data_IF_466464903826
#
_entry.id   IF_466464903826
#
_cell.length_a   1.000
_cell.length_b   1.000
_cell.length_c   1.000
_cell.angle_alpha   90.00
_cell.angle_beta   90.00
_cell.angle_gamma   90.00
#
_symmetry.space_group_name_H-M   'P 1'
#
loop_
_entity.id
_entity.type
_entity.pdbx_description
1 polymer ?
#
# COMPACT_ATOMS: atom_id res chain seq x y z
N UNK A 1 15.23 -19.27 21.91
CA UNK A 1 15.09 -18.03 21.53
C UNK A 1 16.39 -17.07 21.19
N UNK A 2 15.94 -16.41 20.16
CA UNK A 2 16.90 -15.33 19.65
C UNK A 2 16.37 -14.37 20.03
N UNK A 3 17.23 -13.08 20.71
CA UNK A 3 17.18 -11.51 20.08
C UNK A 3 17.45 -11.15 18.84
N UNK A 4 16.27 -10.22 18.10
CA UNK A 4 17.18 -10.02 16.84
C UNK A 4 17.58 -8.11 16.97
N UNK A 5 18.14 -7.67 16.62
CA UNK A 5 18.27 -6.51 16.78
C UNK A 5 18.74 -5.57 15.23
N UNK A 6 17.69 -4.63 15.54
CA UNK A 6 17.67 -3.99 13.85
C UNK A 6 18.20 -2.86 13.83
N UNK A 7 19.29 -2.23 12.78
CA UNK A 7 19.95 -1.06 13.01
C UNK A 7 19.63 -0.34 11.81
N UNK A 8 19.18 0.94 11.67
CA UNK A 8 19.18 1.71 10.41
C UNK A 8 19.91 3.30 11.02
N UNK A 9 19.76 4.08 9.41
CA UNK A 9 20.31 5.77 9.42
C UNK A 9 19.15 6.36 9.20
N UNK A 10 18.89 6.93 10.20
CA UNK A 10 17.70 7.83 10.10
C UNK A 10 16.51 7.39 9.79
N UNK A 11 15.84 7.70 9.03
CA UNK A 11 14.57 7.58 8.11
C UNK A 11 14.52 6.36 6.91
N UNK A 12 16.15 6.24 6.85
CA UNK A 12 15.88 4.91 5.42
C UNK A 12 15.62 3.83 5.46
N UNK A 13 15.09 3.27 4.52
CA UNK A 13 14.27 1.80 4.87
C UNK A 13 15.43 0.61 4.83
N UNK A 14 16.64 0.97 4.89
CA UNK A 14 17.80 -0.01 5.08
C UNK A 14 18.47 -0.45 6.33
N UNK A 15 18.90 -1.62 6.32
CA UNK A 15 19.12 -1.93 7.93
C UNK A 15 19.85 -2.83 7.97
N UNK A 16 21.01 -3.33 9.04
CA UNK A 16 21.32 -4.14 9.34
C UNK A 16 21.11 -4.75 10.51
N UNK A 17 20.89 -6.28 10.34
CA UNK A 17 20.15 -7.58 11.43
C UNK A 17 21.74 -7.98 11.83
N UNK A 18 21.53 -7.87 13.38
CA UNK A 18 22.04 -8.81 14.18
C UNK A 18 21.20 -9.47 15.15
N UNK A 19 21.96 -10.97 15.24
CA UNK A 19 20.92 -11.65 16.24
C UNK A 19 22.13 -12.03 17.66
N UNK A 20 21.72 -12.41 18.89
CA UNK A 20 22.02 -13.00 19.47
C UNK A 20 21.17 -13.97 20.49
N UNK A 21 21.48 -15.35 20.35
CA UNK A 21 21.15 -16.42 21.48
C UNK A 21 20.43 -16.17 22.95
N UNK A 22 18.88 -16.32 23.34
CA UNK A 22 18.83 -16.34 24.74
C UNK A 22 18.71 -17.30 25.74
N UNK A 23 20.02 -17.95 25.84
CA UNK A 23 19.82 -18.98 26.62
C UNK A 23 20.14 -18.96 27.72
N UNK A 24 19.51 -20.07 28.87
CA UNK A 24 20.08 -19.76 30.08
C UNK A 24 21.72 -19.54 30.73
N UNK A 25 22.42 -19.35 29.60
CA UNK A 25 23.50 -18.23 30.13
C UNK A 25 24.06 -17.57 28.66
N UNK A 26 23.47 -16.41 28.73
CA UNK A 26 22.90 -15.62 27.26
C UNK A 26 24.59 -14.86 26.90
N UNK A 27 25.15 -15.21 25.70
CA UNK A 27 26.55 -14.80 25.29
C UNK A 27 26.68 -13.00 25.46
N UNK A 28 25.53 -12.21 25.37
CA UNK A 28 25.67 -11.01 25.06
C UNK A 28 26.40 -10.44 24.05
N UNK A 29 26.97 -11.56 22.97
CA UNK A 29 27.05 -11.56 22.14
C UNK A 29 26.53 -11.12 20.77
N UNK A 30 25.94 -10.01 20.53
CA UNK A 30 25.21 -10.14 19.13
C UNK A 30 26.08 -10.36 18.14
N UNK A 31 25.63 -10.96 16.97
CA UNK A 31 26.36 -11.82 15.61
C UNK A 31 25.87 -10.95 14.10
N UNK A 32 26.62 -10.59 13.52
CA UNK A 32 25.65 -9.94 12.24
C UNK A 32 24.98 -11.16 11.41
N UNK A 33 23.84 -10.87 11.48
CA UNK A 33 23.08 -11.64 10.43
C UNK A 33 23.16 -11.18 9.03
N UNK A 34 22.86 -9.77 8.97
CA UNK A 34 23.24 -9.32 7.92
C UNK A 34 23.72 -7.64 7.88
N UNK A 35 24.76 -7.13 7.37
CA UNK A 35 25.70 -6.18 6.99
C UNK A 35 25.74 -4.82 5.95
N UNK A 36 25.78 -4.51 6.20
CA UNK A 36 25.76 -3.05 5.35
C UNK A 36 24.36 -2.59 5.13
N UNK A 37 24.06 -1.47 5.52
CA UNK A 37 22.58 -0.42 5.28
C UNK A 37 22.24 -0.25 3.82
N UNK A 38 21.83 -2.00 2.89
CA UNK A 38 21.93 -1.55 1.54
C UNK A 38 20.60 -2.73 1.03
N UNK A 39 20.16 -2.58 2.03
CA UNK A 39 18.51 -3.36 1.61
C UNK A 39 17.44 -3.28 3.19
N UNK A 40 16.14 -3.61 2.49
CA UNK A 40 14.91 -3.60 3.57
C UNK A 40 14.67 -4.76 4.12
N UNK A 41 14.88 -5.03 5.44
CA UNK A 41 14.27 -6.10 6.24
C UNK A 41 13.26 -5.70 7.17
N UNK A 42 12.56 -6.75 7.02
CA UNK A 42 11.43 -6.97 7.42
C UNK A 42 11.23 -8.16 8.77
N UNK A 43 10.94 -8.33 9.62
CA UNK A 43 10.74 -9.60 10.51
C UNK A 43 9.47 -9.78 10.22
N UNK A 44 8.79 -11.09 9.37
CA UNK A 44 7.62 -11.46 10.00
C UNK A 44 7.11 -12.50 10.76
N UNK A 45 8.17 -13.40 11.38
CA UNK A 45 7.92 -14.14 12.50
C UNK A 45 9.12 -15.14 12.72
N UNK A 46 9.48 -15.44 14.11
CA UNK A 46 10.63 -16.60 14.33
C UNK A 46 10.08 -18.11 14.59
N UNK A 47 10.11 -19.32 14.64
CA UNK A 47 9.77 -20.05 14.91
C UNK A 47 11.35 -21.25 14.98
N UNK A 48 11.64 -21.28 16.31
CA UNK A 48 12.59 -22.46 16.99
C UNK A 48 13.80 -21.44 16.12
N UNK A 49 14.47 -21.95 15.44
CA UNK A 49 15.92 -21.46 14.76
C UNK A 49 15.65 -20.77 13.24
N UNK A 50 14.09 -21.24 12.69
CA UNK A 50 13.82 -20.21 11.32
C UNK A 50 13.00 -19.32 11.99
N UNK A 51 13.77 -18.24 10.89
CA UNK A 51 13.15 -16.80 10.93
C UNK A 51 12.81 -16.58 9.21
N UNK A 52 11.73 -15.82 9.16
CA UNK A 52 10.95 -15.07 8.23
C UNK A 52 11.32 -13.94 7.90
N UNK A 53 11.29 -13.07 6.80
CA UNK A 53 11.94 -11.87 6.73
C UNK A 53 11.19 -11.78 4.70
N UNK A 54 10.55 -10.03 5.30
CA UNK A 54 10.30 -9.50 4.02
C UNK A 54 11.90 -8.85 4.12
N UNK A 55 11.95 -8.62 2.20
CA UNK A 55 13.67 -7.83 1.70
C UNK A 55 12.88 -7.61 0.48
N UNK A 56 13.74 -6.26 0.21
CA UNK A 56 14.28 -5.80 -1.11
C UNK A 56 15.55 -6.49 -1.33
N UNK A 57 16.44 -7.42 -1.27
CA UNK A 57 17.18 -7.47 -2.01
C UNK A 57 16.80 -8.25 -2.96
N UNK A 58 17.52 -7.92 -4.22
CA UNK A 58 17.22 -8.49 -5.61
C UNK A 58 16.05 -8.73 -5.70
N UNK A 59 14.94 -8.10 -5.02
CA UNK A 59 13.35 -7.89 -5.30
C UNK A 59 12.91 -6.45 -5.16
N UNK A 60 13.03 -5.26 -6.37
CA UNK A 60 12.71 -4.30 -5.83
C UNK A 60 11.24 -4.03 -5.90
N UNK A 61 10.17 -5.03 -5.48
CA UNK A 61 8.72 -4.73 -5.20
C UNK A 61 8.56 -6.09 -4.01
N UNK A 62 9.57 -6.84 -3.34
CA UNK A 62 9.50 -6.98 -2.41
C UNK A 62 9.93 -8.94 -2.54
N UNK A 63 10.08 -9.65 -1.40
CA UNK A 63 9.93 -11.19 -1.72
C UNK A 63 10.12 -11.61 0.09
N UNK A 64 9.74 -12.47 -0.13
CA UNK A 64 9.57 -13.30 1.48
C UNK A 64 11.08 -14.15 1.06
N UNK A 65 11.95 -14.49 1.77
CA UNK A 65 13.03 -14.77 2.61
C UNK A 65 12.57 -15.84 3.80
N UNK A 66 13.69 -17.27 4.13
CA UNK A 66 13.81 -17.58 5.62
C UNK A 66 15.15 -17.73 5.56
N UNK A 67 15.72 -18.11 6.91
CA UNK A 67 16.70 -18.01 7.45
C UNK A 67 16.71 -19.18 8.44
N UNK A 68 17.93 -20.34 8.56
CA UNK A 68 18.05 -20.77 9.88
C UNK A 68 19.56 -20.34 10.38
N UNK A 69 18.75 -19.86 11.76
CA UNK A 69 20.51 -18.98 12.42
C UNK A 69 21.24 -20.50 13.63
N UNK A 70 20.85 -21.21 13.71
CA UNK A 70 21.45 -22.10 14.36
C UNK A 70 22.71 -22.52 13.83
N UNK A 71 23.15 -22.46 12.18
CA UNK A 71 23.99 -22.68 11.52
C UNK A 71 25.45 -21.65 11.75
N UNK A 72 26.05 -21.90 11.68
CA UNK A 72 27.55 -21.16 11.62
C UNK A 72 27.46 -20.51 10.49
N UNK A 73 27.00 -20.71 9.22
CA UNK A 73 27.05 -19.12 8.14
C UNK A 73 25.28 -19.66 7.59
N UNK A 74 24.33 -18.90 8.57
CA UNK A 74 23.10 -18.48 7.84
C UNK A 74 23.25 -18.51 6.65
N UNK A 75 22.09 -19.41 5.76
CA UNK A 75 21.85 -18.71 4.18
C UNK A 75 20.39 -18.96 4.12
N UNK A 76 20.00 -17.42 3.60
CA UNK A 76 18.31 -16.99 3.24
C UNK A 76 18.01 -18.29 2.15
N UNK A 77 16.86 -18.59 2.12
CA UNK A 77 16.53 -19.54 0.78
C UNK A 77 14.67 -18.62 0.39
N UNK A 78 14.75 -18.32 -0.62
CA UNK A 78 13.68 -17.71 -1.28
C UNK A 78 12.61 -18.90 -0.77
N UNK A 79 11.20 -18.20 -0.08
CA UNK A 79 10.29 -18.75 0.25
C UNK A 79 9.07 -18.14 -0.58
N UNK A 80 9.07 -16.79 -1.30
CA UNK A 80 8.09 -16.06 -1.90
C UNK A 80 8.72 -15.20 -2.75
N UNK A 81 8.77 -15.70 -4.18
CA UNK A 81 9.49 -14.85 -4.66
C UNK A 81 8.96 -13.59 -5.24
N UNK A 82 9.80 -12.54 -5.77
CA UNK A 82 9.00 -11.28 -6.41
C UNK A 82 7.90 -11.52 -7.35
N UNK A 83 7.13 -10.71 -7.69
CA UNK A 83 5.51 -10.82 -8.34
C UNK A 83 5.86 -9.42 -8.97
N UNK A 84 5.15 -9.27 -10.33
CA UNK A 84 4.20 -8.19 -10.90
C UNK A 84 3.80 -6.99 -9.70
N UNK A 85 2.57 -7.88 -8.54
CA UNK A 85 2.72 -7.15 -7.80
C UNK A 85 3.45 -6.38 -6.41
N UNK A 86 3.88 -4.92 -5.81
CA UNK A 86 4.31 -4.96 -4.87
C UNK A 86 3.68 -5.46 -3.39
N UNK A 87 4.73 -6.90 -2.46
CA UNK A 87 4.23 -6.84 -1.52
C UNK A 87 4.28 -5.72 -0.43
N UNK A 88 3.73 -5.83 0.50
CA UNK A 88 3.88 -4.95 1.70
C UNK A 88 4.07 -5.50 2.55
N UNK A 89 3.25 -6.73 2.96
CA UNK A 89 3.47 -7.63 4.56
C UNK A 89 2.97 -8.89 4.17
N UNK A 90 4.01 -9.65 4.96
CA UNK A 90 4.02 -10.80 5.23
C UNK A 90 3.58 -11.22 6.44
N UNK A 91 2.90 -12.04 6.93
CA UNK A 91 2.66 -12.57 8.11
C UNK A 91 2.32 -14.37 8.41
N UNK A 92 2.26 -14.91 9.31
CA UNK A 92 2.29 -16.26 9.61
C UNK A 92 0.74 -16.45 10.43
N UNK A 93 -0.19 -17.37 9.54
CA UNK A 93 -1.26 -17.34 10.73
C UNK A 93 -1.25 -19.11 11.15
N UNK A 94 -1.66 -19.43 11.64
CA UNK A 94 -1.30 -21.27 11.80
C UNK A 94 -0.13 -21.80 10.81
N UNK A 95 -0.18 -22.73 10.02
CA UNK A 95 0.62 -23.21 9.20
C UNK A 95 0.56 -22.45 8.00
N UNK A 96 0.52 -20.95 7.53
CA UNK A 96 -0.04 -20.43 6.09
C UNK A 96 0.98 -19.42 6.35
N UNK A 97 1.66 -18.26 5.35
CA UNK A 97 1.88 -17.51 4.85
C UNK A 97 0.69 -16.47 4.09
N UNK A 98 0.34 -15.87 5.22
CA UNK A 98 -0.74 -14.53 4.68
C UNK A 98 0.05 -13.18 3.62
N UNK A 99 0.28 -13.06 2.62
CA UNK A 99 0.63 -12.32 2.01
C UNK A 99 -0.26 -10.72 1.15
N UNK A 100 0.53 -9.56 1.73
CA UNK A 100 -0.78 -8.65 1.30
C UNK A 100 0.33 -8.01 0.57
N UNK A 101 -0.38 -7.54 -1.20
CA UNK A 101 0.32 -6.89 -1.78
C UNK A 101 -0.77 -5.69 -2.41
N UNK A 102 0.08 -4.74 -3.08
CA UNK A 102 -1.06 -3.73 -3.68
C UNK A 102 -0.28 -4.07 -5.33
N UNK A 103 -2.19 -4.24 -5.83
CA UNK A 103 -2.20 -4.20 -7.15
C UNK A 103 -2.76 -3.15 -7.60
N UNK A 104 -2.15 -2.37 -8.59
CA UNK A 104 -2.67 -0.83 -9.37
C UNK A 104 -3.58 0.10 -8.11
N UNK A 105 -2.39 0.23 -6.79
CA UNK A 105 -3.08 0.93 -6.17
C UNK A 105 -4.05 0.19 -5.12
N UNK A 106 -4.80 -0.75 -5.21
CA UNK A 106 -5.56 -1.01 -4.15
C UNK A 106 -5.17 -2.59 -3.75
N UNK A 107 -5.79 -3.26 -2.52
CA UNK A 107 -5.38 -4.29 -2.07
C UNK A 107 -5.54 -5.47 -2.75
N UNK A 108 -4.65 -6.06 -2.73
CA UNK A 108 -4.82 -7.77 -3.10
C UNK A 108 -3.97 -8.47 -1.79
N UNK A 109 -4.87 -9.90 -1.21
CA UNK A 109 -4.54 -10.50 -0.30
C UNK A 109 -4.22 -11.55 -0.68
N UNK A 110 -3.19 -12.53 -0.74
CA UNK A 110 -2.65 -14.24 -0.95
C UNK A 110 -2.43 -15.11 0.13
N UNK A 111 -2.63 -16.26 0.32
CA UNK A 111 -1.87 -17.41 1.51
C UNK A 111 -0.87 -18.75 0.36
N UNK A 112 -0.20 -19.08 0.58
CA UNK A 112 0.72 -19.93 0.59
C UNK A 112 0.95 -20.65 2.17
N UNK A 113 2.11 -21.68 1.50
CA UNK A 113 2.49 -22.63 2.56
C UNK A 113 3.93 -21.59 3.29
N UNK A 114 4.21 -22.13 4.36
CA UNK A 114 5.32 -21.82 5.02
C UNK A 114 6.92 -21.78 4.41
N UNK A 115 6.69 -23.09 3.58
CA UNK A 115 7.58 -23.47 2.66
C UNK A 115 7.86 -22.97 1.19
N UNK A 116 6.95 -22.04 0.98
CA UNK A 116 6.50 -21.67 0.12
C UNK A 116 5.28 -22.36 -1.17
N UNK A 117 5.32 -21.94 -2.64
CA UNK A 117 4.75 -23.07 -3.46
C UNK A 117 3.64 -21.86 -3.66
N UNK A 118 2.68 -22.82 -4.71
CA UNK A 118 1.27 -22.17 -5.29
C UNK A 118 0.83 -21.14 -4.29
N UNK A 119 0.48 -20.30 -4.70
CA UNK A 119 -0.22 -18.69 -3.78
C UNK A 119 -1.60 -19.07 -4.06
N UNK A 120 -2.79 -18.97 -2.93
CA UNK A 120 -4.32 -19.01 -3.57
C UNK A 120 -4.85 -17.34 -2.88
N UNK A 121 -4.89 -16.44 -4.10
CA UNK A 121 -6.04 -15.37 -3.96
C UNK A 121 -7.19 -15.65 -2.28
N UNK A 122 -6.97 -14.71 -1.84
CA UNK A 122 -8.16 -14.58 -0.56
C UNK A 122 -8.82 -13.46 -1.57
N UNK A 123 -10.34 -13.34 -1.53
CA UNK A 123 -11.21 -12.77 -2.35
C UNK A 123 -11.79 -11.77 -1.40
N UNK A 124 -11.39 -10.42 -1.71
CA UNK A 124 -11.65 -8.72 -0.71
C UNK A 124 -12.91 -8.44 -1.17
N UNK A 125 -13.13 -9.13 -2.49
CA UNK A 125 -14.99 -8.83 -3.27
C UNK A 125 -14.95 -7.04 -3.66
N UNK A 126 -13.99 -6.29 -3.76
CA UNK A 126 -14.10 -5.19 -4.00
C UNK A 126 -13.08 -4.08 -4.28
N UNK A 127 -12.75 -3.30 -5.07
CA UNK A 127 -12.16 -2.41 -5.06
C UNK A 127 -11.81 -1.81 -3.47
N UNK A 128 -10.93 -1.59 -2.78
CA UNK A 128 -10.56 -1.39 -1.43
C UNK A 128 -9.05 -1.95 -0.68
N UNK A 129 -9.13 -1.14 0.38
CA UNK A 129 -7.79 -1.38 0.76
C UNK A 129 -8.16 -2.65 2.79
N UNK A 130 -7.54 -3.66 1.96
CA UNK A 130 -7.85 -4.51 3.36
C UNK A 130 -5.97 -4.55 4.35
N UNK A 131 -6.58 -4.57 5.78
CA UNK A 131 -5.42 -4.21 6.61
C UNK A 131 -5.72 -5.44 7.43
N UNK A 132 -4.70 -5.92 8.44
CA UNK A 132 -4.90 -6.99 9.41
C UNK A 132 -4.28 -8.29 9.12
N UNK A 133 -4.60 -9.40 8.94
CA UNK A 133 -4.38 -11.31 9.18
C UNK A 133 -3.38 -10.99 10.09
N UNK A 134 -3.43 -10.22 10.98
CA UNK A 134 -2.08 -10.43 12.38
C UNK A 134 -2.81 -11.96 13.08
N UNK A 135 -1.79 -12.94 13.03
CA UNK A 135 -1.90 -14.01 13.82
C UNK A 135 -0.72 -14.55 14.57
N UNK A 136 -0.85 -15.85 15.02
CA UNK A 136 0.29 -16.63 15.33
C UNK A 136 0.43 -18.13 15.07
N UNK A 137 1.65 -18.68 14.78
CA UNK A 137 1.89 -19.75 14.45
C UNK A 137 0.96 -20.89 15.31
N UNK A 138 0.29 -21.87 14.58
CA UNK A 138 -0.39 -22.47 15.38
C UNK A 138 -1.91 -22.30 15.13
N UNK A 139 -2.55 -20.84 15.99
CA UNK A 139 -3.97 -20.54 15.52
C UNK A 139 -4.10 -20.29 13.92
N UNK A 140 -5.20 -20.78 13.14
CA UNK A 140 -5.51 -20.73 12.11
C UNK A 140 -6.65 -19.33 12.06
N UNK A 141 -7.13 -19.05 12.95
CA UNK A 141 -8.07 -17.84 12.57
C UNK A 141 -7.30 -16.48 13.00
N UNK A 142 -8.09 -15.10 11.87
CA UNK A 142 -7.43 -14.31 12.40
C UNK A 142 -8.52 -13.13 11.35
N UNK A 143 -8.03 -12.22 11.70
CA UNK A 143 -8.99 -10.90 11.46
C UNK A 143 -8.29 -10.04 10.47
N UNK A 144 -9.24 -9.36 9.58
CA UNK A 144 -9.32 -8.39 9.48
C UNK A 144 -9.75 -6.97 8.95
N UNK A 145 -9.44 -5.77 8.33
CA UNK A 145 -10.29 -4.60 7.91
C UNK A 145 -10.27 -4.46 6.45
N UNK A 146 -11.69 -4.28 6.17
CA UNK A 146 -11.55 -4.42 4.55
C UNK A 146 -12.70 -2.53 4.44
N UNK A 147 -11.81 -1.68 3.94
CA UNK A 147 -12.68 -0.41 3.50
C UNK A 147 -12.49 0.11 1.86
N UNK A 148 -13.37 0.51 1.40
CA UNK A 148 -13.27 1.31 0.41
C UNK A 148 -14.04 3.12 0.40
N UNK A 149 -13.86 3.31 -0.89
CA UNK A 149 -14.11 5.01 -0.87
C UNK A 149 -15.96 4.93 -0.35
N UNK A 150 -16.64 3.88 -0.62
CA UNK A 150 -18.08 4.36 -0.62
C UNK A 150 -18.16 3.32 0.60
N UNK A 151 -17.45 2.45 1.15
CA UNK A 151 -17.89 2.04 2.36
C UNK A 151 -16.90 1.74 3.59
N UNK A 152 -17.31 2.35 4.45
CA UNK A 152 -16.49 2.10 5.77
C UNK A 152 -15.83 0.46 6.37
N UNK A 153 -14.65 0.77 7.24
CA UNK A 153 -14.20 -0.88 7.21
C UNK A 153 -15.24 -1.29 8.19
N UNK A 154 -14.91 -2.51 7.46
CA UNK A 154 -15.94 -3.98 8.09
C UNK A 154 -14.88 -4.65 8.32
N UNK A 155 -15.00 -5.61 9.27
CA UNK A 155 -14.01 -6.20 9.96
C UNK A 155 -14.41 -7.94 9.54
N UNK A 156 -13.70 -8.72 9.15
CA UNK A 156 -13.77 -10.01 8.39
C UNK A 156 -13.00 -11.08 9.49
N UNK A 157 -13.60 -11.78 9.62
CA UNK A 157 -12.93 -12.96 9.84
C UNK A 157 -12.53 -13.77 8.98
N UNK A 158 -11.64 -14.40 9.29
CA UNK A 158 -10.99 -15.58 7.84
C UNK A 158 -9.93 -16.65 8.80
N UNK A 159 -10.18 -17.88 8.01
CA UNK A 159 -9.75 -19.00 8.79
C UNK A 159 -8.61 -19.62 7.55
N UNK A 160 -7.54 -19.61 8.49
CA UNK A 160 -6.28 -19.86 7.05
C UNK A 160 -6.25 -21.29 6.78
N UNK A 161 -7.30 -22.05 7.35
CA UNK A 161 -7.41 -24.07 6.74
C UNK A 161 -8.12 -24.01 5.53
N UNK A 162 -9.22 -23.18 6.10
CA UNK A 162 -10.51 -23.11 4.49
C UNK A 162 -10.21 -22.46 3.53
N UNK A 163 -9.42 -21.13 3.96
CA UNK A 163 -9.07 -20.09 2.96
C UNK A 163 -10.73 -19.04 3.09
N UNK A 164 -11.66 -19.19 3.97
CA UNK A 164 -12.81 -18.46 3.72
C UNK A 164 -12.95 -17.41 5.10
N UNK A 165 -13.37 -16.35 4.14
CA UNK A 165 -14.04 -14.90 5.01
C UNK A 165 -15.47 -14.81 5.70
N UNK A 166 -15.60 -14.35 7.02
CA UNK A 166 -17.25 -14.35 6.87
C UNK A 166 -17.12 -12.77 7.80
N UNK A 167 -17.96 -12.12 7.22
CA UNK A 167 -18.25 -11.06 8.08
C UNK A 167 -18.79 -11.12 9.28
N UNK A 168 -17.44 -10.25 10.26
CA UNK A 168 -17.38 -10.03 11.54
C UNK A 168 -17.99 -9.35 12.53
N UNK A 169 -18.25 -7.74 11.77
CA UNK A 169 -18.61 -6.68 12.32
C UNK A 169 -18.60 -5.61 10.69
N UNK A 170 -19.47 -5.17 10.55
CA UNK A 170 -20.53 -4.29 9.58
C UNK A 170 -20.96 -2.68 10.15
N UNK A 171 -19.84 -1.97 9.60
CA UNK A 171 -21.15 -0.64 10.18
C UNK A 171 -22.03 -0.22 9.51
N UNK A 172 -23.25 0.18 10.21
CA UNK A 172 -24.55 0.29 9.67
C UNK A 172 -24.37 1.64 8.67
N UNK A 173 -24.96 1.55 8.10
CA UNK A 173 -24.85 2.66 6.56
C UNK A 173 -26.43 3.42 6.40
N UNK A 174 -26.18 4.97 6.47
CA UNK A 174 -27.04 5.88 6.30
C UNK A 174 -27.71 6.14 4.89
N UNK A 175 -26.58 5.15 3.73
CA UNK A 175 -26.72 5.94 2.08
C UNK A 175 -26.48 4.25 1.61
N UNK A 176 -26.48 4.49 0.57
CA UNK A 176 -26.44 3.10 -0.32
C UNK A 176 -25.74 3.21 -0.70
N UNK A 177 -24.15 2.02 -0.71
CA UNK A 177 -22.92 2.19 -1.45
C UNK A 177 -22.95 2.16 -3.10
N UNK A 178 -24.21 1.22 -3.29
CA UNK A 178 -23.92 0.76 -4.69
C UNK A 178 -24.75 2.48 -5.59
N UNK A 179 -24.89 3.20 -5.16
CA UNK A 179 -25.45 4.57 -5.22
C UNK A 179 -24.74 5.39 -6.34
N UNK A 180 -22.96 4.78 -5.77
CA UNK A 180 -21.78 5.68 -6.07
C UNK A 180 -21.16 4.36 -6.96
N UNK A 181 -20.03 5.32 -7.96
CA UNK A 181 -19.51 4.75 -9.34
C UNK A 181 -17.94 5.05 -8.24
N UNK A 182 -16.83 3.97 -8.80
CA UNK A 182 -15.57 3.42 -8.58
C UNK A 182 -14.80 3.95 -9.87
N UNK A 183 -14.30 4.56 -10.33
CA UNK A 183 -13.41 3.92 -11.50
C UNK A 183 -12.11 4.12 -11.12
N UNK A 184 -11.28 3.56 -11.88
CA UNK A 184 -10.02 3.18 -11.78
C UNK A 184 -9.38 3.31 -13.28
N UNK A 185 -8.56 4.97 -13.34
CA UNK A 185 -8.39 4.94 -14.52
C UNK A 185 -6.66 5.44 -14.79
N UNK A 186 -5.80 5.33 -15.95
CA UNK A 186 -4.48 5.32 -16.15
C UNK A 186 -4.83 6.76 -17.11
N UNK A 187 -4.04 7.78 -16.88
CA UNK A 187 -3.54 8.99 -17.67
C UNK A 187 -1.85 9.08 -17.72
N UNK A 188 -1.36 9.26 -19.20
CA UNK A 188 -0.22 9.51 -19.30
C UNK A 188 0.38 10.73 -18.39
N UNK A 189 1.61 10.72 -17.50
CA UNK A 189 2.26 11.78 -16.85
C UNK A 189 3.08 12.33 -18.22
N UNK A 190 3.91 13.49 -18.10
CA UNK A 190 4.17 14.97 -18.95
C UNK A 190 5.43 13.78 -19.38
N UNK A 191 5.99 12.56 -19.11
CA UNK A 191 6.93 11.99 -19.93
C UNK A 191 6.92 10.65 -20.40
N UNK A 192 4.91 9.92 -20.29
CA UNK A 192 4.47 9.30 -20.77
C UNK A 192 4.37 8.28 -20.00
N UNK A 193 4.63 8.08 -18.63
CA UNK A 193 4.41 7.21 -17.07
C UNK A 193 3.04 7.11 -17.44
N UNK A 194 2.58 6.06 -16.93
CA UNK A 194 0.97 5.76 -16.66
C UNK A 194 1.10 5.72 -15.07
N UNK A 195 0.28 6.97 -15.17
CA UNK A 195 -0.63 6.90 -13.50
C UNK A 195 -1.97 6.80 -13.15
N UNK A 196 -2.18 5.53 -12.33
CA UNK A 196 -3.09 5.51 -11.81
C UNK A 196 -4.03 6.24 -11.28
N UNK A 197 -5.50 6.45 -11.34
CA UNK A 197 -6.53 7.28 -10.52
C UNK A 197 -7.63 6.48 -10.17
N UNK A 198 -8.28 7.01 -9.06
CA UNK A 198 -9.15 6.48 -8.85
C UNK A 198 -10.60 7.79 -8.91
N UNK A 199 -11.38 7.61 -9.55
CA UNK A 199 -12.22 8.90 -9.38
C UNK A 199 -13.77 8.01 -8.97
N UNK A 200 -14.43 8.95 -7.66
CA UNK A 200 -15.49 8.50 -7.18
C UNK A 200 -16.57 9.82 -7.12
N UNK A 201 -17.35 9.12 -7.83
CA UNK A 201 -18.92 9.94 -7.84
C UNK A 201 -19.99 9.59 -7.38
N UNK A 202 -21.25 10.33 -7.33
CA UNK A 202 -22.20 9.64 -8.06
C UNK A 202 -23.06 8.98 -8.83
N UNK A 203 -24.01 8.03 -8.97
CA UNK A 203 -23.98 7.72 -10.17
C UNK A 203 -25.68 8.48 -10.63
N UNK A 204 -25.47 8.75 -11.99
CA UNK A 204 -26.64 9.57 -12.80
C UNK A 204 -25.61 11.12 -12.43
N UNK A 205 -24.74 11.30 -11.85
CA UNK A 205 -23.72 13.07 -11.93
C UNK A 205 -24.12 13.20 -13.44
N UNK A 206 -24.56 14.69 -13.45
CA UNK A 206 -24.62 15.27 -14.98
C UNK A 206 -23.40 16.00 -14.80
N UNK A 207 -22.34 15.60 -15.81
CA UNK A 207 -21.45 15.95 -15.74
C UNK A 207 -21.45 16.70 -17.33
N UNK A 208 -22.05 17.44 -18.05
CA UNK A 208 -22.52 18.00 -19.13
C UNK A 208 -21.67 19.69 -18.60
N UNK A 209 -21.81 19.81 -18.01
CA UNK A 209 -21.19 21.15 -16.95
C UNK A 209 -19.30 21.39 -16.74
N UNK A 210 -19.23 19.93 -16.66
CA UNK A 210 -18.45 19.53 -15.67
C UNK A 210 -18.42 19.57 -13.79
N UNK A 211 -18.31 18.95 -12.96
CA UNK A 211 -18.83 19.05 -11.45
C UNK A 211 -17.85 19.31 -10.54
N UNK A 212 -18.10 20.37 -9.70
CA UNK A 212 -16.88 21.02 -8.68
C UNK A 212 -16.58 19.35 -8.37
N UNK A 213 -14.90 19.45 -8.34
CA UNK A 213 -13.51 18.35 -8.59
C UNK A 213 -12.72 18.65 -6.62
N UNK A 214 -12.66 17.89 -5.90
CA UNK A 214 -11.15 17.50 -5.46
C UNK A 214 -10.39 16.73 -5.76
N UNK A 215 -8.97 16.85 -6.15
CA UNK A 215 -8.03 16.33 -6.50
C UNK A 215 -7.18 16.12 -5.06
N UNK A 216 -7.32 14.91 -5.17
CA UNK A 216 -6.02 14.79 -3.94
C UNK A 216 -4.88 13.72 -4.07
N UNK A 217 -3.60 14.39 -4.34
CA UNK A 217 -2.45 13.50 -3.93
C UNK A 217 -1.55 13.49 -2.80
N UNK A 218 -0.77 12.54 -2.70
CA UNK A 218 0.63 13.19 -2.02
C UNK A 218 1.96 12.30 -2.19
N UNK A 219 2.37 11.41 -3.31
CA UNK A 219 3.65 11.64 -3.94
C UNK A 219 4.30 11.77 -2.92
N UNK A 220 5.22 10.31 -2.18
CA UNK A 220 6.21 10.61 -1.32
C UNK A 220 6.24 9.41 -0.15
N UNK A 221 7.85 9.29 0.31
CA UNK A 221 7.88 8.34 1.48
C UNK A 221 7.26 7.34 1.18
N UNK A 222 7.81 6.50 -0.17
CA UNK A 222 7.56 5.13 0.02
C UNK A 222 5.78 4.74 0.38
N UNK A 223 5.01 5.88 0.85
CA UNK A 223 3.89 5.71 0.99
C UNK A 223 2.46 5.48 0.08
N UNK A 224 1.90 4.00 -0.26
CA UNK A 224 0.29 4.06 -1.12
C UNK A 224 -0.51 4.56 -0.61
N UNK A 225 -1.19 5.26 -1.73
CA UNK A 225 -2.50 5.71 -1.56
C UNK A 225 -3.59 4.98 -1.75
N UNK A 226 -4.44 4.07 -1.25
CA UNK A 226 -4.60 2.98 -1.62
C UNK A 226 -6.82 4.18 -0.80
N UNK A 227 -7.72 3.01 -1.66
CA UNK A 227 -8.94 3.68 -1.20
C UNK A 227 -9.36 3.06 0.14
N UNK A 228 -10.04 4.38 0.51
CA UNK A 228 -10.44 4.20 2.25
C UNK A 228 -11.39 4.98 1.93
N UNK A 229 -12.32 5.02 3.45
CA UNK A 229 -13.24 5.85 3.45
C UNK A 229 -13.12 6.84 4.46
N UNK A 230 -13.41 8.08 3.74
CA UNK A 230 -13.82 9.03 4.50
C UNK A 230 -15.23 10.06 4.82
N UNK A 231 -15.79 10.08 6.08
CA UNK A 231 -17.18 10.61 5.87
C UNK A 231 -17.21 12.03 4.85
N UNK A 232 -16.05 12.42 5.40
CA UNK A 232 -15.98 14.23 4.61
C UNK A 232 -15.99 13.85 3.63
N UNK A 233 -15.38 13.32 2.93
CA UNK A 233 -14.85 12.58 1.07
C UNK A 233 -16.89 12.56 0.67
N UNK A 234 -17.27 11.45 1.52
CA UNK A 234 -18.68 11.00 1.04
C UNK A 234 -19.06 12.53 1.31
N UNK A 235 -19.46 13.64 2.39
CA UNK A 235 -20.39 14.44 1.94
C UNK A 235 -20.16 14.90 0.87
N UNK A 236 -18.79 15.32 0.86
CA UNK A 236 -18.36 15.53 -1.11
C UNK A 236 -19.62 15.04 -2.07
N UNK A 237 -19.09 13.79 -1.94
CA UNK A 237 -19.89 13.03 -3.26
C UNK A 237 -21.06 13.17 -3.18
N UNK A 238 -21.72 12.72 -1.62
CA UNK A 238 -23.50 13.50 -1.61
C UNK A 238 -23.91 14.38 -2.25
N UNK A 239 -22.99 15.65 -1.78
CA UNK A 239 -23.63 16.74 -2.19
C UNK A 239 -23.13 17.17 -3.86
N UNK A 240 -23.11 16.05 -4.84
CA UNK A 240 -22.65 16.28 -6.34
C UNK A 240 -20.85 17.09 -6.59
N UNK A 241 -20.15 16.33 -5.65
CA UNK A 241 -18.94 16.45 -6.03
C UNK A 241 -18.35 15.36 -6.54
N UNK A 242 -17.33 15.75 -7.13
CA UNK A 242 -16.34 14.30 -7.57
C UNK A 242 -15.20 14.28 -6.77
N UNK A 243 -14.35 13.10 -6.34
CA UNK A 243 -13.85 12.88 -5.20
C UNK A 243 -12.27 12.17 -6.31
N UNK A 244 -11.20 12.61 -6.73
CA UNK A 244 -10.17 12.08 -7.89
C UNK A 244 -9.26 12.04 -6.86
N UNK A 245 -8.35 10.61 -6.50
CA UNK A 245 -6.97 10.23 -5.87
C UNK A 245 -6.16 9.58 -7.04
N UNK A 246 -5.16 10.45 -6.95
CA UNK A 246 -4.31 9.93 -7.81
C UNK A 246 -2.51 9.39 -7.19
N UNK A 247 -2.41 8.55 -8.04
CA UNK A 247 -1.16 7.47 -7.11
C UNK A 247 -0.19 7.84 -7.95
N UNK A 248 0.23 8.75 -7.08
CA UNK A 248 1.84 9.99 -7.67
C UNK A 248 3.20 8.86 -7.37
N UNK A 249 4.06 9.14 -8.51
CA UNK A 249 5.15 8.40 -8.26
C UNK A 249 5.74 9.33 -6.79
N UNK A 250 7.05 8.51 -6.68
CA UNK A 250 7.08 9.00 -4.89
C UNK A 250 6.64 8.04 -3.92
N UNK A 251 4.94 7.59 -4.06
CA UNK A 251 4.42 6.61 -3.07
C UNK A 251 5.34 5.13 -3.82
N UNK A 252 4.73 4.05 -2.61
CA UNK A 252 4.98 2.65 -3.10
C UNK A 252 4.39 1.63 -3.75
N UNK A 253 3.29 1.75 -4.69
CA UNK A 253 2.51 1.48 -5.25
C UNK A 253 3.11 0.64 -6.48
N UNK A 254 4.08 0.82 -6.60
CA UNK A 254 4.99 -0.35 -7.65
C UNK A 254 6.20 -0.44 -7.62
N UNK A 255 6.78 -0.22 -6.05
CA UNK A 255 8.00 -0.44 -5.45
C UNK A 255 8.77 0.64 -5.47
N UNK A 256 9.73 -0.05 -4.99
CA UNK A 256 11.38 1.01 -5.06
C UNK A 256 11.49 1.72 -6.28
N UNK A 257 11.44 1.45 -7.63
CA UNK A 257 11.57 2.03 -8.72
C UNK A 257 10.56 3.17 -9.04
N UNK A 258 9.33 3.00 -8.17
CA UNK A 258 8.19 3.90 -8.07
C UNK A 258 8.67 5.18 -7.56
N UNK A 259 8.96 4.88 -5.94
CA UNK A 259 9.52 5.56 -5.45
C UNK A 259 10.43 6.46 -5.62
N UNK A 260 11.34 6.27 -6.13
CA UNK A 260 12.97 6.82 -6.59
C UNK A 260 12.52 7.63 -7.58
N UNK A 261 11.55 7.38 -8.24
CA UNK A 261 11.67 8.14 -9.70
C UNK A 261 10.60 9.19 -9.79
N UNK A 262 10.05 9.74 -7.70
CA UNK A 262 9.54 10.73 -7.17
C UNK A 262 9.93 11.00 -6.29
N UNK A 263 11.05 11.37 -5.99
CA UNK A 263 12.11 11.63 -4.81
C UNK A 263 13.38 12.36 -5.20
N UNK A 264 13.94 13.57 -4.29
CA UNK A 264 15.51 14.02 -4.50
C UNK A 264 15.36 14.88 -5.97
N UNK A 265 15.81 14.57 -6.54
CA UNK A 265 16.39 15.22 -8.27
C UNK A 265 15.00 15.07 -8.89
N UNK A 266 14.03 13.70 -8.71
CA UNK A 266 13.48 13.40 -9.69
C UNK A 266 11.63 13.91 -8.73
N UNK A 267 12.10 14.51 -8.13
CA UNK A 267 10.87 15.43 -7.12
C UNK A 267 9.58 15.91 -8.26
N UNK A 268 10.26 16.40 -9.18
CA UNK A 268 9.29 17.17 -10.47
C UNK A 268 8.46 16.23 -11.20
N UNK A 269 8.95 15.28 -10.90
CA UNK A 269 8.12 13.72 -11.92
C UNK A 269 6.43 14.08 -11.04
N UNK A 270 6.57 13.64 -9.50
CA UNK A 270 5.24 14.38 -8.85
C UNK A 270 4.68 15.35 -9.48
N UNK A 271 4.98 16.00 -9.24
CA UNK A 271 4.34 17.50 -9.57
C UNK A 271 3.38 17.66 -10.99
N UNK A 272 4.61 16.94 -12.24
CA UNK A 272 3.77 16.52 -13.64
C UNK A 272 2.62 15.70 -13.51
N UNK A 273 3.12 14.66 -12.72
CA UNK A 273 1.91 13.49 -12.16
C UNK A 273 0.71 14.35 -12.01
N UNK A 274 0.77 15.01 -11.15
CA UNK A 274 -0.57 15.44 -10.50
C UNK A 274 -1.30 16.60 -11.37
N UNK A 275 -0.38 17.48 -12.23
CA UNK A 275 -1.16 18.34 -12.88
C UNK A 275 -1.87 17.51 -14.59
N UNK A 276 -0.95 16.77 -14.52
CA UNK A 276 -1.38 15.97 -15.95
C UNK A 276 -3.01 15.31 -15.18
N UNK A 277 -2.99 14.73 -13.84
CA UNK A 277 -4.20 13.90 -13.57
C UNK A 277 -5.44 15.45 -13.49
N UNK A 278 -5.00 16.52 -13.30
CA UNK A 278 -6.12 17.43 -13.12
C UNK A 278 -6.71 18.05 -14.98
N UNK A 279 -5.65 18.08 -15.67
CA UNK A 279 -5.52 18.31 -17.33
C UNK A 279 -6.34 16.96 -17.38
N UNK A 280 -6.46 15.37 -17.22
CA UNK A 280 -7.74 14.49 -17.37
C UNK A 280 -8.34 14.60 -17.07
N UNK A 281 -8.80 15.32 -15.53
CA UNK A 281 -9.94 15.07 -15.42
C UNK A 281 -10.90 16.52 -16.31
N UNK A 282 -10.15 17.23 -16.41
CA UNK A 282 -10.53 18.24 -17.62
C UNK A 282 -11.59 18.11 -18.60
N UNK A 283 -10.04 17.19 -19.31
CA UNK A 283 -10.40 16.64 -20.89
C UNK A 283 -11.26 15.83 -20.81
N UNK A 284 -12.09 14.75 -19.54
CA UNK A 284 -12.99 14.20 -19.43
C UNK A 284 -13.94 14.29 -19.29
N UNK A 285 -13.76 15.61 -18.82
CA UNK A 285 -15.33 16.09 -18.42
C UNK A 285 -15.42 15.68 -17.34
N UNK A 286 -14.99 15.12 -16.24
CA UNK A 286 -15.38 15.33 -15.00
C UNK A 286 -15.41 16.69 -14.53
N UNK A 287 -14.24 17.32 -14.60
CA UNK A 287 -14.86 18.62 -14.06
C UNK A 287 -14.85 19.96 -15.12
N UNK A 288 -14.42 21.85 -14.73
CA UNK A 288 -14.11 21.98 -16.16
C UNK A 288 -13.46 23.26 -14.91
N UNK A 289 -12.71 24.17 -15.96
CA UNK A 289 -12.10 25.77 -15.55
C UNK A 289 -12.79 25.79 -14.43
N UNK A 290 -12.37 26.41 -13.16
CA UNK A 290 -12.52 26.60 -12.17
C UNK A 290 -13.53 26.43 -11.28
N UNK A 291 -13.04 25.11 -11.06
CA UNK A 291 -13.99 23.98 -10.21
C UNK A 291 -13.51 22.67 -10.03
N UNK A 292 -12.16 23.09 -10.13
CA UNK A 292 -10.90 21.84 -10.04
C UNK A 292 -10.25 22.20 -8.61
N UNK A 293 -10.15 21.91 -7.37
CA UNK A 293 -9.86 22.01 -6.38
C UNK A 293 -9.01 20.70 -5.94
N UNK A 294 -7.58 21.28 -5.44
CA UNK A 294 -6.95 20.47 -4.47
C UNK A 294 -6.74 20.05 -2.74
N UNK A 295 -6.31 19.14 -2.85
CA UNK A 295 -6.17 18.69 -1.41
C UNK A 295 -4.50 18.07 -0.87
N UNK A 296 -3.42 17.97 -0.08
CA UNK A 296 -2.83 16.95 0.40
C UNK A 296 -2.28 17.81 1.54
N UNK A 297 -1.71 16.63 2.20
CA UNK A 297 -1.80 16.63 3.75
C UNK A 297 -0.08 16.62 3.96
N UNK A 298 0.81 17.11 4.58
CA UNK A 298 2.49 17.04 4.99
C UNK A 298 2.72 16.82 3.86
N UNK A 299 3.86 15.81 3.10
CA UNK A 299 4.25 16.15 1.94
C UNK A 299 3.44 16.06 0.79
N UNK A 300 1.71 15.93 0.81
CA UNK A 300 1.11 16.55 0.09
C UNK A 300 0.85 17.86 -0.01
N UNK A 301 1.39 18.51 0.91
CA UNK A 301 1.31 20.16 1.06
C UNK A 301 2.11 20.84 0.11
N UNK A 302 3.45 19.96 0.36
CA UNK A 302 4.52 20.38 -0.77
C UNK A 302 3.80 20.42 -2.09
N UNK A 303 3.14 19.46 -2.01
CA UNK A 303 2.34 19.09 -3.23
C UNK A 303 1.87 19.83 -3.93
N UNK A 304 0.86 20.48 -3.46
CA UNK A 304 -0.59 21.55 -3.33
C UNK A 304 0.27 22.47 -3.64
N UNK A 305 1.51 23.17 -2.68
CA UNK A 305 1.97 24.44 -2.93
C UNK A 305 3.07 24.85 -3.99
N UNK A 306 3.67 23.73 -4.68
CA UNK A 306 4.37 23.67 -5.79
C UNK A 306 2.93 23.43 -7.05
N UNK A 307 2.27 22.74 -6.99
CA UNK A 307 1.24 22.77 -8.05
C UNK A 307 0.29 24.10 -8.44
N UNK A 308 -0.20 24.76 -6.96
CA UNK A 308 -0.16 26.09 -7.64
C UNK A 308 0.38 26.64 -8.05
N UNK A 309 2.03 27.25 -7.73
CA UNK A 309 2.95 27.96 -8.58
C UNK A 309 3.21 27.43 -9.77
N UNK A 310 3.04 26.32 -9.85
CA UNK A 310 3.84 25.95 -11.82
C UNK A 310 2.35 25.54 -12.28
N UNK A 311 1.10 25.70 -11.87
CA UNK A 311 -0.03 25.71 -12.74
C UNK A 311 -1.41 26.54 -11.79
N UNK A 312 -1.36 27.80 -12.07
CA UNK A 312 -1.89 28.48 -11.36
C UNK A 312 -3.66 28.77 -12.31
N UNK A 313 -3.34 28.63 -13.86
CA UNK A 313 -4.44 28.06 -14.98
C UNK A 313 -5.00 26.99 -14.71
N UNK A 314 -4.86 25.90 -14.15
CA UNK A 314 -5.46 24.75 -13.83
C UNK A 314 -6.26 24.59 -12.55
N UNK A 315 -5.86 24.93 -10.93
CA UNK A 315 -6.45 24.60 -10.05
C UNK A 315 -7.31 26.25 -9.67
N UNK A 316 -8.36 26.19 -8.96
CA UNK A 316 -9.02 26.72 -8.75
C UNK A 316 -9.00 27.21 -7.12
N UNK A 317 -8.78 25.83 -6.01
CA UNK A 317 -8.43 26.34 -5.20
C UNK A 317 -6.94 24.90 -4.72
#
# INVERSE_FOLDING_TARGET
KWALITTSQGTDEKYELHIMPLGKKPSWKAQPLVKGLEHEWQLVEGMGNKLWFVTNKDAPRLKVVSVDVAGKAPVFTDIVPERAETLTRAQIVGERLILSYIKDAKSMAMMTNLAGGPAKEISLNAIGTASGFSGTPGDPETFYGFSSFNQPGAVYRFDSRTGQSTAFAEPKLSFNPADFAIEQVFYPSKDGTKIPMFIVHKKGLDLSKGAPTLLYGYGGFNISQTPTYSATRMAWIQSGGVFALANLRGGGEYGKPWHDAGRLMNKQNVFDDFAAAGEYLVAKGYTAKGKLAIEGRSNGGLLVGASLNQRPDLFAA
#
